data_IF_646655342664
#
_entry.id   IF_646655342664
#
_cell.length_a   1.000
_cell.length_b   1.000
_cell.length_c   1.000
_cell.angle_alpha   90.00
_cell.angle_beta   90.00
_cell.angle_gamma   90.00
#
_symmetry.space_group_name_H-M   'P 1'
#
loop_
_entity.id
_entity.type
_entity.pdbx_description
1 polymer ?
#
# COMPACT_ATOMS: atom_id res chain seq x y z
N UNK A 1 -0.86 0.31 -15.32
CA UNK A 1 -1.77 0.44 -13.99
C UNK A 1 -2.85 1.18 -13.90
N UNK A 2 -4.06 0.72 -12.82
CA UNK A 2 -5.13 1.85 -13.05
C UNK A 2 -4.98 3.09 -12.63
N UNK A 3 -5.84 4.09 -11.96
CA UNK A 3 -5.10 5.15 -11.61
C UNK A 3 -5.17 5.17 -9.68
N UNK A 4 -5.57 3.78 -9.56
CA UNK A 4 -5.15 3.39 -8.11
C UNK A 4 -4.03 2.95 -7.51
N UNK A 5 -3.10 2.64 -8.57
CA UNK A 5 -1.68 2.72 -7.89
C UNK A 5 -0.62 3.80 -7.93
N UNK A 6 -1.33 4.69 -8.57
CA UNK A 6 -0.53 5.91 -8.84
C UNK A 6 -0.45 6.77 -7.11
N UNK A 7 -2.65 6.61 -6.74
CA UNK A 7 -2.56 6.99 -5.21
C UNK A 7 -2.22 6.27 -4.03
N UNK A 8 -2.30 4.94 -4.67
CA UNK A 8 -1.47 4.00 -3.46
C UNK A 8 -0.61 4.82 -3.20
N UNK A 9 0.63 4.86 -3.83
CA UNK A 9 2.37 5.17 -3.89
C UNK A 9 2.25 6.36 -3.55
N UNK A 10 1.05 7.60 -3.69
CA UNK A 10 1.62 8.87 -3.10
C UNK A 10 1.05 8.76 -1.31
N UNK A 11 0.08 7.93 -1.07
CA UNK A 11 -0.05 7.50 -0.05
C UNK A 11 1.01 7.13 0.94
N UNK A 12 1.89 5.94 0.27
CA UNK A 12 3.13 5.58 1.07
C UNK A 12 4.02 6.73 0.93
N UNK A 13 4.38 7.44 0.45
CA UNK A 13 5.16 8.67 0.23
C UNK A 13 4.70 9.67 1.60
N UNK A 14 3.82 10.23 1.50
CA UNK A 14 3.19 11.10 2.59
C UNK A 14 3.12 10.42 3.97
N UNK A 15 3.07 8.68 4.11
CA UNK A 15 3.35 8.39 5.48
C UNK A 15 4.89 7.97 6.11
N UNK A 16 5.88 8.28 4.68
CA UNK A 16 6.88 8.21 4.98
C UNK A 16 7.58 9.61 5.56
N UNK A 17 7.17 10.70 5.03
CA UNK A 17 7.50 12.14 5.43
C UNK A 17 6.15 13.00 4.69
N UNK A 18 6.27 13.96 5.31
CA UNK A 18 5.30 15.10 5.07
C UNK A 18 5.61 16.06 4.01
N UNK A 19 6.80 16.26 3.98
CA UNK A 19 8.16 16.84 2.83
C UNK A 19 8.53 15.53 1.95
N UNK A 20 7.95 15.82 0.70
CA UNK A 20 8.13 15.07 -0.75
C UNK A 20 9.33 14.63 -0.73
N UNK A 21 10.48 15.16 -0.35
CA UNK A 21 11.45 14.68 -1.21
C UNK A 21 12.46 14.29 0.15
N UNK A 22 12.17 14.64 1.30
CA UNK A 22 12.52 13.55 2.37
C UNK A 22 11.74 12.34 2.10
N UNK A 23 10.51 12.47 1.67
CA UNK A 23 9.63 11.06 1.96
C UNK A 23 10.06 10.34 0.71
N UNK A 24 10.92 10.67 -0.41
CA UNK A 24 11.22 10.14 -1.45
C UNK A 24 12.72 9.60 -1.29
N UNK A 25 13.83 9.94 -0.32
CA UNK A 25 15.09 9.98 0.42
C UNK A 25 14.88 8.46 0.80
N UNK A 26 14.16 8.58 2.18
CA UNK A 26 13.57 7.08 3.28
C UNK A 26 12.48 6.50 2.22
N UNK A 27 12.04 6.52 1.52
CA UNK A 27 11.71 5.20 0.54
C UNK A 27 12.46 4.83 -0.59
N UNK A 28 13.52 5.51 -0.78
CA UNK A 28 14.97 5.02 -1.22
C UNK A 28 15.68 3.99 -0.69
N UNK A 29 16.05 4.85 0.76
CA UNK A 29 16.99 4.31 1.48
C UNK A 29 16.37 2.77 1.96
N UNK A 30 15.16 2.92 2.23
CA UNK A 30 13.80 1.69 2.55
C UNK A 30 14.03 0.66 1.84
N UNK A 31 13.79 1.31 0.54
CA UNK A 31 13.68 0.11 -0.62
C UNK A 31 15.44 -1.08 -0.49
N UNK A 32 16.31 -0.09 -0.69
CA UNK A 32 17.84 -0.91 -0.60
C UNK A 32 18.09 -1.72 0.64
N UNK A 33 17.28 -1.54 1.91
CA UNK A 33 18.16 -2.16 2.97
C UNK A 33 16.88 -2.95 3.25
N UNK A 34 15.55 -3.19 2.40
CA UNK A 34 14.74 -4.56 2.00
C UNK A 34 15.41 -5.48 1.19
N UNK A 35 15.56 -4.86 -0.01
CA UNK A 35 16.24 -5.37 -0.81
C UNK A 35 18.06 -6.65 -0.40
N UNK A 36 18.21 -5.52 0.67
CA UNK A 36 19.66 -6.20 1.19
C UNK A 36 18.91 -7.69 1.99
N UNK A 37 17.73 -6.88 3.17
CA UNK A 37 17.06 -8.05 3.68
C UNK A 37 16.59 -9.00 2.75
N UNK A 38 15.97 -9.02 1.82
CA UNK A 38 15.67 -10.36 0.83
C UNK A 38 16.90 -11.00 0.01
N UNK A 39 18.03 -10.47 -0.23
CA UNK A 39 19.23 -11.54 -0.48
C UNK A 39 19.76 -11.95 1.01
N UNK A 40 19.29 -11.71 2.03
CA UNK A 40 20.23 -12.36 2.91
C UNK A 40 19.59 -13.69 3.30
N UNK A 41 18.39 -13.31 2.75
CA UNK A 41 17.48 -14.56 3.52
C UNK A 41 16.98 -15.21 1.81
N UNK A 42 17.99 -15.76 0.60
CA UNK A 42 17.76 -16.35 -0.03
C UNK A 42 16.84 -15.90 -1.08
N UNK A 43 16.43 -14.56 -1.04
CA UNK A 43 16.28 -14.29 -2.41
C UNK A 43 16.48 -14.17 -3.79
N UNK A 44 17.90 -14.19 -3.79
CA UNK A 44 19.13 -14.21 -4.85
C UNK A 44 18.92 -12.69 -5.86
N UNK A 45 18.25 -13.13 -6.99
CA UNK A 45 18.32 -12.20 -8.12
C UNK A 45 16.91 -11.78 -8.19
N UNK A 46 16.12 -12.21 -7.91
CA UNK A 46 14.24 -11.80 -7.16
C UNK A 46 14.35 -10.86 -6.20
N UNK A 47 15.15 -10.79 -5.36
CA UNK A 47 14.97 -9.82 -4.25
C UNK A 47 14.68 -8.51 -4.69
N UNK A 48 14.92 -7.73 -5.77
CA UNK A 48 14.79 -6.53 -5.83
C UNK A 48 12.96 -6.71 -6.18
N UNK A 49 12.55 -7.40 -7.20
CA UNK A 49 11.46 -7.52 -7.88
C UNK A 49 10.39 -8.37 -6.49
N UNK A 50 10.77 -8.95 -5.46
CA UNK A 50 9.98 -8.77 -4.36
C UNK A 50 9.71 -8.11 -3.26
N UNK A 51 10.84 -7.22 -3.59
CA UNK A 51 11.11 -5.83 -2.49
C UNK A 51 9.74 -5.02 -3.49
N UNK A 52 9.81 -4.73 -4.28
CA UNK A 52 8.76 -4.08 -5.35
C UNK A 52 7.44 -4.00 -5.37
N UNK A 53 7.04 -5.49 -5.20
CA UNK A 53 5.92 -6.15 -5.15
C UNK A 53 5.34 -6.10 -3.33
N UNK A 54 6.02 -6.43 -2.73
CA UNK A 54 6.49 -6.15 -1.22
C UNK A 54 5.68 -4.40 -0.99
N UNK A 55 6.37 -3.54 -1.32
CA UNK A 55 5.93 -2.28 -1.52
C UNK A 55 4.73 -1.91 -2.22
N UNK A 56 4.11 -2.36 -3.71
CA UNK A 56 3.38 -2.19 -3.87
C UNK A 56 1.95 -2.55 -2.82
N UNK A 57 2.06 -4.04 -2.80
CA UNK A 57 0.87 -4.54 -1.35
C UNK A 57 1.06 -3.51 -0.05
N UNK A 58 2.00 -2.95 0.43
CA UNK A 58 2.08 -2.04 1.54
C UNK A 58 1.52 -0.87 1.66
N UNK A 59 1.67 0.27 -0.29
CA UNK A 59 1.16 0.89 -0.64
C UNK A 59 -0.46 0.90 -0.72
N UNK A 60 -0.69 -0.25 -1.26
CA UNK A 60 -2.50 -0.48 -1.37
C UNK A 60 -2.85 -0.61 0.31
N UNK A 61 -2.11 -1.31 1.11
CA UNK A 61 -2.73 -1.42 2.32
C UNK A 61 -2.64 -0.12 2.98
N UNK A 62 -1.69 0.52 2.70
CA UNK A 62 -1.36 2.01 4.09
C UNK A 62 -2.06 3.06 3.03
N UNK A 63 -2.53 2.74 1.58
CA UNK A 63 -3.90 3.58 1.25
C UNK A 63 -5.00 3.47 1.61
N UNK A 64 -5.47 2.30 1.35
CA UNK A 64 -6.60 2.14 2.11
C UNK A 64 -6.60 1.97 4.39
N UNK A 65 -5.46 1.54 4.70
CA UNK A 65 -5.13 2.05 6.38
C UNK A 65 -5.38 3.74 6.48
N UNK A 66 -4.30 4.48 5.46
CA UNK A 66 -4.21 6.05 5.55
C UNK A 66 -5.93 6.85 5.10
N UNK A 67 -6.32 6.45 3.67
CA UNK A 67 -7.86 6.92 3.82
C UNK A 67 -8.39 6.01 4.43
N UNK A 68 -8.21 4.88 6.00
CA UNK A 68 -9.40 4.43 6.63
C UNK A 68 -9.64 5.11 7.47
N UNK A 69 -10.43 6.59 6.85
CA UNK A 69 -10.90 7.22 8.29
C UNK A 69 -11.85 6.30 9.18
N UNK A 70 -11.97 4.93 8.68
CA UNK A 70 -12.72 3.91 9.17
C UNK A 70 -12.35 3.06 10.41
N UNK A 71 -12.32 3.05 11.61
CA UNK A 71 -12.14 1.68 12.60
C UNK A 71 -11.89 1.00 12.56
N UNK A 72 -10.45 0.27 12.58
CA UNK A 72 -10.49 -1.42 11.99
C UNK A 72 -11.07 -1.93 13.72
N UNK A 73 -11.49 -3.38 13.16
CA UNK A 73 -12.23 -4.12 13.85
C UNK A 73 -10.94 -4.65 14.97
N UNK A 74 -9.92 -4.74 13.99
CA UNK A 74 -8.36 -5.12 15.76
C UNK A 74 -8.07 -3.92 16.23
N UNK A 75 -8.56 -2.85 16.17
CA UNK A 75 -8.03 -1.49 17.03
C UNK A 75 -9.07 -1.45 18.68
N UNK A 76 -10.37 -2.25 18.33
CA UNK A 76 -10.43 -2.48 19.78
C UNK A 76 -10.17 -3.68 20.55
N UNK A 77 -9.37 -3.34 21.47
CA UNK A 77 -8.30 -4.04 22.16
C UNK A 77 -9.24 -4.76 23.17
N UNK A 78 -10.46 -4.22 23.65
CA UNK A 78 -11.23 -5.15 24.54
C UNK A 78 -12.47 -4.66 24.85
N UNK A 79 -13.30 -5.59 23.69
CA UNK A 79 -14.34 -5.55 22.94
C UNK A 79 -15.58 -5.86 24.18
N UNK A 80 -15.34 -6.84 25.08
CA UNK A 80 -16.86 -6.76 26.18
C UNK A 80 -16.40 -5.34 27.00
N UNK A 81 -15.25 -4.91 27.32
CA UNK A 81 -15.40 -3.66 28.83
C UNK A 81 -15.65 -2.69 27.22
N UNK A 82 -15.80 -2.50 26.60
CA UNK A 82 -16.01 -0.95 25.72
C UNK A 82 -17.53 -1.65 25.50
N UNK A 83 -17.87 -2.45 25.39
CA UNK A 83 -19.65 -2.65 24.91
C UNK A 83 -20.30 -2.89 26.27
N UNK A 84 -19.77 -2.74 27.50
CA UNK A 84 -20.26 -2.92 28.89
C UNK A 84 -20.40 -1.83 29.31
N UNK A 85 -18.83 -0.68 28.79
CA UNK A 85 -19.24 0.71 29.04
C UNK A 85 -20.12 1.61 28.65
N UNK A 86 -19.94 1.08 27.28
CA UNK A 86 -21.33 1.96 26.39
C UNK A 86 -22.10 2.04 26.52
N UNK A 87 -23.00 0.20 27.02
CA UNK A 87 -23.91 0.29 27.49
C UNK A 87 -24.49 0.64 28.80
N UNK A 88 -23.63 0.70 29.80
CA UNK A 88 -23.56 0.65 31.12
C UNK A 88 -23.40 2.67 31.20
N UNK A 89 -23.41 3.14 31.33
CA UNK A 89 -23.15 4.69 31.15
C UNK A 89 -24.03 5.49 29.68
N UNK A 90 -23.92 4.66 28.72
CA UNK A 90 -24.99 5.37 27.68
C UNK A 90 -26.48 5.16 28.14
N UNK A 91 -27.04 4.32 28.94
CA UNK A 91 -28.18 4.16 29.28
C UNK A 91 -28.65 4.95 30.39
N UNK A 92 -27.39 5.78 30.90
CA UNK A 92 -27.80 6.88 31.77
C UNK A 92 -28.03 8.21 31.56
N UNK A 93 -28.93 9.31 32.12
CA UNK A 93 -29.32 10.38 31.21
C UNK A 93 -28.17 11.74 31.84
N UNK A 94 -27.02 11.18 31.88
CA UNK A 94 -25.89 11.99 32.33
C UNK A 94 -25.45 12.09 31.12
N UNK A 95 -24.77 13.66 30.79
CA UNK A 95 -24.14 13.42 29.08
C UNK A 95 -22.85 13.18 29.68
N UNK A 96 -22.14 12.24 28.69
CA UNK A 96 -20.81 11.33 28.78
C UNK A 96 -20.70 11.05 27.03
N UNK A 97 -19.39 10.66 26.79
CA UNK A 97 -19.43 9.81 25.68
C UNK A 97 -20.09 8.40 25.33
N UNK A 98 -19.85 7.72 26.14
CA UNK A 98 -20.83 6.47 26.18
C UNK A 98 -22.33 7.05 25.60
N UNK A 99 -22.88 7.89 26.39
CA UNK A 99 -24.50 8.41 26.18
C UNK A 99 -24.57 8.37 24.26
N UNK A 100 -23.19 9.78 24.20
CA UNK A 100 -23.51 9.70 22.80
C UNK A 100 -23.08 8.82 21.91
N UNK A 101 -22.09 7.92 22.11
CA UNK A 101 -22.74 6.75 21.17
C UNK A 101 -23.39 6.16 21.21
N UNK A 102 -24.17 5.74 22.28
CA UNK A 102 -25.42 4.74 22.57
C UNK A 102 -26.39 5.49 21.94
N UNK A 103 -27.02 6.74 21.84
CA UNK A 103 -28.17 7.65 21.51
C UNK A 103 -27.70 7.80 19.70
N UNK A 104 -26.46 7.95 19.13
CA UNK A 104 -26.08 7.21 17.31
C UNK A 104 -26.22 6.07 16.99
N UNK A 105 -26.35 4.61 17.66
CA UNK A 105 -26.33 3.80 17.22
C UNK A 105 -27.75 3.19 17.04
N UNK A 106 -27.42 2.59 15.34
CA UNK A 106 -28.54 1.90 15.17
C UNK A 106 -29.41 1.15 16.47
N UNK A 107 -30.71 0.65 15.89
CA UNK A 107 -31.26 -0.47 17.16
C UNK A 107 -30.76 -1.61 16.88
N UNK A 108 -30.17 -2.21 15.87
CA UNK A 108 -29.59 -3.73 15.81
C UNK A 108 -28.12 -3.25 16.10
N UNK A 109 -27.19 -2.17 16.44
CA UNK A 109 -26.11 -1.96 16.88
C UNK A 109 -26.03 -1.78 18.13
N UNK A 110 -27.13 -1.35 19.14
CA UNK A 110 -27.61 -1.83 20.00
C UNK A 110 -28.09 -2.79 20.87
N UNK A 111 -28.97 -3.88 20.32
CA UNK A 111 -28.98 -5.03 20.23
C UNK A 111 -27.64 -5.94 20.52
N UNK A 112 -26.48 -5.78 19.72
CA UNK A 112 -25.17 -6.48 19.55
C UNK A 112 -24.22 -5.84 21.24
N UNK A 113 -24.33 -4.62 21.44
CA UNK A 113 -23.67 -3.78 22.31
C UNK A 113 -24.47 -4.95 23.68
N UNK A 114 -25.73 -4.45 24.13
CA UNK A 114 -26.34 -5.38 25.33
C UNK A 114 -25.98 -7.04 25.08
N UNK A 115 -26.13 -7.58 24.26
CA UNK A 115 -25.72 -9.16 23.79
C UNK A 115 -24.36 -9.37 24.46
N UNK A 116 -23.47 -8.77 23.44
CA UNK A 116 -21.85 -8.68 24.33
C UNK A 116 -21.81 -8.24 25.69
N UNK A 117 -22.24 -7.57 26.29
CA UNK A 117 -22.84 -6.96 27.58
C UNK A 117 -23.23 -8.40 28.29
N UNK A 118 -23.99 -8.48 28.50
CA UNK A 118 -24.90 -9.52 28.71
C UNK A 118 -23.87 -11.01 28.49
N UNK A 119 -23.59 -11.67 27.90
CA UNK A 119 -22.66 -12.68 27.64
C UNK A 119 -21.23 -12.74 28.12
N UNK A 120 -20.64 -11.57 27.84
CA UNK A 120 -19.02 -11.40 27.90
C UNK A 120 -18.43 -11.78 27.00
N UNK A 121 -19.15 -12.47 25.78
CA UNK A 121 -18.61 -13.47 24.69
C UNK A 121 -19.12 -12.65 23.43
N UNK A 122 -17.96 -13.01 22.33
CA UNK A 122 -18.60 -12.34 20.41
C UNK A 122 -17.70 -13.11 19.85
N UNK A 123 -17.91 -13.19 18.87
CA UNK A 123 -17.05 -13.64 17.40
C UNK A 123 -16.93 -13.27 16.53
N UNK A 124 -15.73 -13.03 15.36
CA UNK A 124 -15.41 -12.06 14.89
C UNK A 124 -15.89 -11.72 13.89
N UNK A 125 -17.30 -11.96 13.78
CA UNK A 125 -18.18 -11.00 12.67
C UNK A 125 -18.87 -9.88 14.02
N UNK A 126 -19.07 -10.61 14.91
CA UNK A 126 -19.54 -9.73 15.95
C UNK A 126 -19.05 -8.19 16.01
N UNK A 127 -17.70 -8.45 16.22
CA UNK A 127 -16.53 -7.78 16.39
C UNK A 127 -16.18 -6.55 14.95
N UNK A 128 -16.43 -7.60 13.96
CA UNK A 128 -16.50 -6.69 12.77
C UNK A 128 -18.22 -5.91 12.19
N UNK A 129 -19.37 -6.02 12.94
CA UNK A 129 -20.61 -5.50 13.08
C UNK A 129 -20.31 -4.41 14.01
N UNK A 130 -19.46 -4.73 15.02
CA UNK A 130 -19.46 -3.68 15.94
C UNK A 130 -18.53 -2.36 15.13
N UNK A 131 -17.72 -2.57 14.72
CA UNK A 131 -16.48 -1.97 13.98
C UNK A 131 -17.32 -0.57 13.10
N UNK A 132 -18.13 -1.88 12.29
CA UNK A 132 -19.26 -1.18 11.67
C UNK A 132 -20.08 -0.26 12.02
N UNK A 133 -20.41 -0.28 12.76
CA UNK A 133 -21.34 0.88 13.83
C UNK A 133 -20.84 1.77 14.12
N UNK A 134 -19.66 1.21 14.92
CA UNK A 134 -18.98 2.69 14.99
C UNK A 134 -18.19 3.85 14.25
N UNK A 135 -17.58 3.43 13.11
CA UNK A 135 -17.72 3.75 11.81
C UNK A 135 -19.01 4.90 11.36
N UNK A 136 -20.07 4.21 11.00
CA UNK A 136 -21.34 4.44 11.27
C UNK A 136 -21.65 6.28 11.80
N UNK A 137 -21.35 5.97 13.08
CA UNK A 137 -21.16 7.11 13.89
C UNK A 137 -20.42 8.16 13.72
N UNK A 138 -19.55 7.89 13.70
CA UNK A 138 -18.36 8.53 13.57
C UNK A 138 -18.33 9.40 12.15
N UNK A 139 -18.93 8.87 11.07
CA UNK A 139 -19.31 9.62 9.82
C UNK A 139 -20.33 10.67 10.44
N UNK A 140 -20.74 10.97 11.08
CA UNK A 140 -21.92 11.98 11.43
C UNK A 140 -20.99 13.52 12.04
N UNK A 141 -21.55 14.19 10.99
CA UNK A 141 -21.01 15.58 11.73
C UNK A 141 -21.59 16.08 12.51
N UNK A 142 -22.84 15.48 13.45
CA UNK A 142 -23.53 15.87 14.73
C UNK A 142 -22.65 15.20 15.75
N UNK A 143 -22.05 14.46 15.51
CA UNK A 143 -21.09 13.32 16.36
C UNK A 143 -21.10 13.77 17.77
N UNK A 144 -19.97 15.02 17.31
CA UNK A 144 -19.33 15.54 18.86
C UNK A 144 -20.52 16.51 19.45
N UNK A 145 -20.79 16.55 20.84
CA UNK A 145 -21.68 17.56 21.64
C UNK A 145 -20.70 17.73 22.82
N UNK A 146 -20.82 19.08 22.60
CA UNK A 146 -19.77 20.14 24.08
C UNK A 146 -20.08 19.05 25.41
N UNK A 147 -21.10 19.08 25.50
CA UNK A 147 -21.83 18.65 26.91
C UNK A 147 -21.30 17.03 27.00
N UNK A 148 -21.39 16.20 25.98
CA UNK A 148 -21.17 14.87 26.50
C UNK A 148 -19.47 14.81 26.49
N UNK A 149 -18.67 15.28 25.25
CA UNK A 149 -17.12 15.21 25.19
C UNK A 149 -16.48 16.45 25.94
N UNK A 150 -16.45 16.64 26.74
CA UNK A 150 -15.70 17.54 27.57
C UNK A 150 -14.18 17.36 27.82
N UNK A 151 -13.17 18.00 26.67
CA UNK A 151 -11.61 17.33 26.99
C UNK A 151 -10.99 17.37 28.54
N UNK A 152 -12.11 18.24 29.15
CA UNK A 152 -10.80 18.32 30.48
C UNK A 152 -11.19 17.25 31.40
N UNK A 153 -12.26 16.20 31.03
CA UNK A 153 -12.67 15.22 31.67
C UNK A 153 -12.32 13.95 31.17
N UNK A 154 -11.23 13.67 30.27
CA UNK A 154 -10.79 12.75 29.67
C UNK A 154 -9.61 11.97 30.87
N UNK A 155 -9.78 11.06 30.79
CA UNK A 155 -8.51 10.20 31.74
C UNK A 155 -6.84 10.15 31.24
N UNK A 156 -6.87 11.29 30.97
CA UNK A 156 -4.79 11.76 31.30
C UNK A 156 -4.16 11.03 32.50
N UNK A 157 -3.62 10.28 31.65
CA UNK A 157 -2.47 9.85 32.82
C UNK A 157 -1.15 10.30 32.87
N UNK A 158 -0.48 10.41 33.70
CA UNK A 158 0.72 11.19 33.53
C UNK A 158 1.79 10.91 33.03
N UNK A 159 1.90 9.74 32.23
CA UNK A 159 2.94 9.11 31.24
C UNK A 159 2.89 8.66 29.59
N UNK A 160 1.11 8.91 29.84
CA UNK A 160 0.34 8.62 28.25
C UNK A 160 0.94 10.33 27.66
N UNK A 161 1.95 10.51 26.92
CA UNK A 161 2.60 11.30 25.82
C UNK A 161 1.33 11.69 24.81
N UNK A 162 0.95 10.02 23.97
CA UNK A 162 -0.12 10.08 23.14
C UNK A 162 -1.36 10.38 23.33
N UNK A 163 -1.72 10.50 24.40
CA UNK A 163 -3.32 10.89 24.64
C UNK A 163 -3.21 12.61 24.74
N UNK A 164 -2.19 12.78 25.44
CA UNK A 164 -1.76 14.83 25.28
C UNK A 164 -1.91 15.34 24.04
N UNK A 165 -0.68 14.99 23.12
CA UNK A 165 -0.77 15.37 21.66
C UNK A 165 -2.44 14.77 20.73
N UNK A 166 -3.07 13.70 21.36
CA UNK A 166 -4.40 13.74 20.78
C UNK A 166 -5.49 14.69 21.13
N UNK A 167 -5.06 15.56 22.52
CA UNK A 167 -6.44 16.21 23.20
C UNK A 167 -5.93 17.32 22.78
N UNK A 168 -4.48 18.08 22.19
CA UNK A 168 -3.92 18.96 21.83
C UNK A 168 -4.77 19.09 19.88
N UNK A 169 -4.64 18.03 19.45
CA UNK A 169 -5.18 18.03 18.10
C UNK A 169 -6.84 18.19 18.05
N UNK A 170 -7.17 17.47 19.24
CA UNK A 170 -8.83 17.60 19.11
C UNK A 170 -9.36 19.56 19.66
N UNK A 171 -8.18 20.23 20.33
CA UNK A 171 -8.25 21.36 21.20
C UNK A 171 -8.42 22.10 19.55
N UNK A 172 -6.88 22.12 18.67
CA UNK A 172 -7.27 22.62 17.62
C UNK A 172 -8.04 23.05 16.50
N UNK A 173 -8.65 21.77 16.05
CA UNK A 173 -9.90 21.48 15.25
C UNK A 173 -11.10 21.94 15.84
N UNK A 174 -11.49 22.28 16.94
CA UNK A 174 -12.27 22.44 17.88
C UNK A 174 -12.47 24.19 17.58
N UNK A 175 -10.82 24.53 18.01
CA UNK A 175 -10.71 26.17 17.93
C UNK A 175 -10.77 26.58 16.35
N UNK A 176 -11.30 25.77 14.75
CA UNK A 176 -11.32 26.04 13.71
C UNK A 176 -12.28 26.30 13.24
N UNK A 177 -13.73 25.54 14.17
CA UNK A 177 -14.78 24.62 14.12
C UNK A 177 -15.15 23.82 13.31
N UNK A 178 -15.96 23.09 13.48
CA UNK A 178 -16.43 22.13 12.58
C UNK A 178 -17.43 22.38 11.34
N UNK A 179 -17.67 23.15 10.84
CA UNK A 179 -18.43 23.71 9.91
C UNK A 179 -17.12 23.59 8.97
N UNK A 180 -16.21 24.29 9.23
CA UNK A 180 -15.08 24.28 8.51
C UNK A 180 -14.27 23.29 8.48
N UNK A 181 -14.57 21.79 8.98
CA UNK A 181 -13.47 20.75 8.23
C UNK A 181 -14.84 20.20 7.09
N UNK A 182 -13.80 19.19 6.38
CA UNK A 182 -14.06 18.27 5.84
C UNK A 182 -14.91 17.09 6.20
N UNK A 183 -15.70 16.70 5.33
CA UNK A 183 -16.00 15.12 5.85
C UNK A 183 -14.72 14.18 6.72
N UNK A 184 -13.87 13.97 5.80
CA UNK A 184 -13.11 13.29 6.34
C UNK A 184 -12.08 13.26 7.65
N UNK A 185 -12.26 15.09 7.25
CA UNK A 185 -11.69 15.64 8.93
C UNK A 185 -12.34 15.53 10.23
N UNK A 186 -13.59 15.57 9.24
CA UNK A 186 -14.43 15.05 10.65
C UNK A 186 -14.64 13.59 11.12
N UNK A 187 -14.18 13.02 10.31
CA UNK A 187 -14.30 11.56 10.85
C UNK A 187 -13.17 11.24 11.80
N UNK A 188 -11.74 11.86 10.93
CA UNK A 188 -10.50 11.59 12.18
C UNK A 188 -10.83 12.28 12.92
N UNK A 189 -11.45 13.77 13.47
CA UNK A 189 -11.71 14.22 14.46
C UNK A 189 -12.70 13.50 15.42
N UNK A 190 -13.86 12.91 15.16
CA UNK A 190 -14.83 12.24 15.82
C UNK A 190 -13.83 10.68 16.02
N UNK A 191 -12.85 10.13 15.31
CA UNK A 191 -12.38 9.61 15.72
C UNK A 191 -11.20 8.96 16.77
N UNK A 192 -10.69 10.49 17.25
CA UNK A 192 -9.82 11.07 18.26
C UNK A 192 -10.02 11.42 19.18
N UNK A 193 -11.85 11.58 19.66
CA UNK A 193 -12.85 11.81 20.85
C UNK A 193 -13.07 10.42 21.04
N UNK A 194 -13.32 9.63 20.33
CA UNK A 194 -13.70 8.07 20.49
C UNK A 194 -12.16 7.49 21.31
N UNK A 195 -11.11 7.77 20.85
CA UNK A 195 -9.63 7.03 21.23
C UNK A 195 -9.57 7.78 22.78
N UNK A 196 -9.47 9.14 22.85
CA UNK A 196 -9.73 9.98 24.19
C UNK A 196 -10.53 9.40 25.09
N UNK A 197 -11.96 8.91 25.16
CA UNK A 197 -12.90 8.73 25.70
C UNK A 197 -12.57 7.24 26.37
N UNK A 198 -11.94 6.47 25.15
CA UNK A 198 -11.63 5.04 25.71
C UNK A 198 -10.05 4.73 25.08
N UNK A 199 -9.29 5.13 25.98
CA UNK A 199 -7.96 5.04 25.55
C UNK A 199 -7.70 3.55 26.25
N UNK A 200 -8.08 2.91 26.97
CA UNK A 200 -7.56 1.68 27.70
C UNK A 200 -8.52 0.47 26.38
N UNK A 201 -9.34 0.69 26.03
CA UNK A 201 -10.22 -0.39 25.19
C UNK A 201 -10.05 -0.10 23.36
N UNK A 202 -9.30 1.06 22.89
CA UNK A 202 -9.67 1.54 21.86
C UNK A 202 -7.73 1.85 21.62
N UNK A 203 -7.55 1.61 20.74
CA UNK A 203 -6.04 1.45 20.27
C UNK A 203 -5.81 2.92 19.19
N UNK A 204 -4.81 3.40 19.39
CA UNK A 204 -5.16 5.07 18.43
C UNK A 204 -4.65 4.44 17.19
N UNK A 205 -5.22 5.38 16.83
CA UNK A 205 -4.81 5.54 15.25
C UNK A 205 -3.17 5.21 14.59
N UNK A 206 -2.68 4.41 13.66
CA UNK A 206 -1.76 4.04 13.24
C UNK A 206 -1.30 5.25 12.44
N UNK A 207 -1.79 6.58 11.77
CA UNK A 207 -1.58 7.84 11.65
C UNK A 207 -1.07 8.48 12.52
N UNK A 208 -1.75 8.79 13.48
CA UNK A 208 -1.12 9.43 14.63
C UNK A 208 0.12 8.88 15.49
N UNK A 209 0.87 7.95 15.39
CA UNK A 209 1.85 7.12 15.90
C UNK A 209 3.25 8.18 15.29
N UNK A 210 4.29 8.63 16.32
CA UNK A 210 5.48 9.27 16.02
C UNK A 210 6.08 8.33 14.59
N UNK A 211 7.02 8.83 14.06
CA UNK A 211 7.51 8.55 12.45
C UNK A 211 8.50 7.73 12.85
N UNK A 212 9.42 7.45 13.86
CA UNK A 212 10.38 6.76 13.77
C UNK A 212 9.75 5.66 14.27
N UNK A 213 8.72 5.23 14.89
CA UNK A 213 7.49 4.10 15.39
C UNK A 213 7.19 3.43 13.78
N UNK A 214 6.05 4.24 12.67
CA UNK A 214 5.83 4.13 11.93
C UNK A 214 6.76 3.32 10.70
N UNK A 215 8.38 4.00 10.47
CA UNK A 215 8.74 3.28 9.64
C UNK A 215 9.32 1.87 10.26
N UNK A 216 9.75 2.01 11.67
CA UNK A 216 10.20 0.57 11.85
C UNK A 216 8.88 -0.55 11.94
N UNK A 217 7.37 0.06 12.10
CA UNK A 217 6.58 -0.92 11.69
C UNK A 217 6.44 -1.31 10.37
N UNK A 218 6.56 -0.44 9.56
CA UNK A 218 6.65 -0.83 8.07
C UNK A 218 7.95 -2.15 7.76
N UNK A 219 9.11 -1.40 8.37
CA UNK A 219 10.38 -2.12 7.96
C UNK A 219 9.50 -3.67 8.08
N UNK A 220 8.94 -3.73 9.83
CA UNK A 220 8.50 -5.13 9.80
C UNK A 220 7.57 -5.61 9.34
N UNK A 221 6.64 -4.95 8.70
CA UNK A 221 5.50 -5.30 7.90
C UNK A 221 6.30 -6.04 6.13
N UNK A 222 6.86 -5.25 5.65
CA UNK A 222 7.66 -5.36 4.53
C UNK A 222 8.24 -6.78 4.55
N UNK A 223 8.90 -6.90 5.70
CA UNK A 223 9.72 -8.45 6.28
C UNK A 223 9.18 -9.84 6.30
N UNK A 224 8.08 -9.40 6.74
CA UNK A 224 6.99 -10.62 6.86
C UNK A 224 6.33 -10.73 5.43
N UNK A 225 5.58 -9.91 4.70
CA UNK A 225 5.72 -10.10 3.41
C UNK A 225 6.69 -10.37 2.07
N UNK A 226 8.09 -9.70 2.15
CA UNK A 226 9.35 -10.68 1.73
C UNK A 226 9.35 -11.67 2.24
N UNK A 227 9.06 -12.16 3.58
CA UNK A 227 9.53 -13.72 3.83
C UNK A 227 8.60 -14.65 3.70
N UNK A 228 7.29 -14.45 3.22
CA UNK A 228 6.11 -15.25 2.98
C UNK A 228 6.20 -15.05 1.45
N UNK A 229 6.90 -14.96 0.43
CA UNK A 229 7.35 -14.56 -1.20
C UNK A 229 8.32 -15.24 -1.14
N UNK A 230 9.14 -15.37 -0.48
CA UNK A 230 10.61 -16.08 -0.72
C UNK A 230 10.49 -17.66 -0.47
N UNK A 231 9.68 -17.37 1.00
CA UNK A 231 9.02 -19.17 1.08
C UNK A 231 8.74 -19.72 -0.16
N UNK A 232 7.49 -19.07 -0.84
CA UNK A 232 6.55 -19.46 -1.72
C UNK A 232 7.58 -19.66 -3.29
N UNK A 233 8.62 -18.85 -3.13
CA UNK A 233 9.20 -19.14 -4.34
C UNK A 233 10.34 -20.24 -4.29
N UNK A 234 11.05 -20.10 -3.12
CA UNK A 234 11.82 -21.44 -2.85
C UNK A 234 10.76 -23.03 -3.01
N UNK A 235 9.83 -22.54 -2.44
CA UNK A 235 8.96 -24.07 -2.61
C UNK A 235 8.89 -24.33 -3.90
N UNK A 236 8.06 -23.02 -5.05
CA UNK A 236 8.07 -23.31 -6.10
C UNK A 236 9.30 -24.16 -6.95
N UNK A 237 10.61 -23.25 -6.82
CA UNK A 237 11.86 -24.08 -7.19
C UNK A 237 11.62 -25.45 -6.75
N UNK A 238 11.84 -25.85 -5.54
CA UNK A 238 12.17 -27.30 -5.05
C UNK A 238 10.80 -27.93 -5.94
N UNK A 239 9.82 -27.91 -6.15
CA UNK A 239 8.60 -28.39 -7.38
C UNK A 239 9.25 -28.67 -8.52
N UNK A 240 10.32 -27.90 -9.47
CA UNK A 240 10.63 -28.23 -10.76
C UNK A 240 11.58 -28.02 -11.00
N UNK A 241 12.52 -29.11 -9.67
CA UNK A 241 14.14 -30.02 -10.05
C UNK A 241 13.02 -30.66 -11.56
N UNK A 242 14.15 -31.12 -12.87
CA UNK A 242 14.25 -31.96 -13.71
C UNK A 242 14.07 -33.48 -12.79
N UNK A 243 12.97 -34.09 -12.77
CA UNK A 243 13.09 -35.77 -12.75
C UNK A 243 14.51 -35.75 -13.27
N UNK A 244 15.80 -36.70 -12.45
CA UNK A 244 16.53 -37.91 -13.15
C UNK A 244 16.44 -38.68 -14.69
N UNK A 245 14.77 -38.87 -14.60
CA UNK A 245 14.50 -39.55 -15.98
C UNK A 245 14.48 -38.58 -17.40
N UNK A 246 14.30 -37.05 -16.87
CA UNK A 246 14.46 -35.79 -17.79
C UNK A 246 15.57 -35.64 -18.59
N UNK A 247 16.73 -36.05 -17.41
CA UNK A 247 18.18 -35.29 -17.77
C UNK A 247 18.47 -36.86 -18.65
N UNK A 248 17.86 -38.21 -18.90
CA UNK A 248 18.28 -38.93 -19.96
C UNK A 248 17.60 -39.18 -21.33
N UNK A 249 16.53 -38.24 -21.12
CA UNK A 249 15.61 -38.25 -22.26
C UNK A 249 16.76 -37.32 -23.12
N UNK A 250 17.21 -35.87 -22.74
CA UNK A 250 18.19 -35.02 -23.05
C UNK A 250 19.85 -35.23 -23.77
N UNK A 251 20.05 -36.83 -23.06
CA UNK A 251 21.22 -37.33 -24.03
C UNK A 251 21.08 -38.16 -25.03
N UNK A 252 19.89 -38.66 -25.52
CA UNK A 252 19.56 -39.50 -26.52
C UNK A 252 19.57 -38.99 -27.88
N UNK A 253 19.14 -37.52 -27.97
CA UNK A 253 19.32 -36.69 -29.12
C UNK A 253 20.23 -36.14 -29.56
N UNK A 254 21.55 -36.78 -29.93
CA UNK A 254 22.44 -35.99 -31.00
C UNK A 254 22.79 -37.22 -32.17
N UNK A 255 21.76 -37.56 -32.51
CA UNK A 255 21.84 -37.82 -34.08
C UNK A 255 21.11 -37.24 -35.23
N UNK A 256 21.72 -36.28 -35.91
CA UNK A 256 21.21 -35.57 -36.65
C UNK A 256 19.58 -35.38 -37.46
N UNK A 257 19.19 -34.61 -36.51
CA UNK A 257 17.98 -34.98 -37.32
C UNK A 257 17.46 -33.22 -36.50
N UNK A 258 17.66 -31.99 -37.16
CA UNK A 258 16.47 -30.94 -36.76
C UNK A 258 15.15 -31.55 -36.27
N UNK A 259 14.98 -31.05 -34.68
CA UNK A 259 13.42 -32.34 -34.53
C UNK A 259 12.42 -30.88 -35.11
N UNK A 260 11.30 -31.32 -36.17
CA UNK A 260 10.56 -30.32 -36.82
C UNK A 260 9.79 -29.77 -35.98
N UNK A 261 9.44 -30.24 -34.42
CA UNK A 261 9.07 -29.28 -33.22
C UNK A 261 9.04 -28.06 -32.87
N UNK A 262 11.26 -28.30 -32.80
CA UNK A 262 11.48 -26.87 -32.44
C UNK A 262 12.09 -25.78 -33.90
N UNK A 263 11.90 -26.33 -34.79
CA UNK A 263 11.81 -25.29 -35.88
C UNK A 263 10.25 -24.49 -35.78
N UNK A 264 9.34 -25.23 -35.77
CA UNK A 264 8.33 -24.55 -35.19
C UNK A 264 7.79 -23.80 -34.61
N UNK A 265 8.08 -24.13 -33.12
CA UNK A 265 8.39 -23.38 -31.67
C UNK A 265 8.87 -21.62 -32.03
N UNK A 266 10.36 -22.25 -33.06
CA UNK A 266 11.01 -20.82 -33.05
C UNK A 266 10.56 -19.98 -34.31
N UNK A 267 9.60 -20.26 -35.34
CA UNK A 267 8.56 -19.46 -35.61
C UNK A 267 7.75 -19.24 -35.06
N UNK A 268 7.35 -19.63 -34.62
CA UNK A 268 5.90 -18.96 -33.63
C UNK A 268 6.51 -18.27 -32.50
N UNK A 269 7.48 -18.42 -31.55
CA UNK A 269 8.36 -17.08 -31.20
C UNK A 269 8.52 -15.77 -31.73
N UNK A 270 9.49 -16.19 -33.03
CA UNK A 270 9.36 -15.10 -33.82
C UNK A 270 8.32 -14.12 -33.97
N UNK A 271 7.24 -14.45 -34.67
CA UNK A 271 6.12 -14.24 -35.01
C UNK A 271 5.50 -13.21 -33.23
N UNK A 272 5.36 -13.74 -32.33
CA UNK A 272 5.10 -13.11 -31.35
C UNK A 272 6.02 -11.89 -30.92
N UNK A 273 7.21 -11.94 -31.24
CA UNK A 273 8.16 -11.30 -30.60
C UNK A 273 8.25 -9.92 -32.28
N UNK A 274 7.99 -10.62 -32.88
CA UNK A 274 7.10 -9.38 -34.15
C UNK A 274 6.08 -8.63 -33.90
N UNK A 275 5.21 -9.67 -33.32
CA UNK A 275 3.72 -8.64 -33.36
C UNK A 275 3.92 -7.89 -31.78
N UNK A 276 4.91 -8.15 -30.47
CA UNK A 276 5.38 -7.66 -29.60
C UNK A 276 5.66 -6.41 -29.92
N UNK A 277 6.91 -5.93 -31.08
CA UNK A 277 7.21 -4.87 -31.08
C UNK A 277 6.19 -4.34 -32.02
N UNK A 278 5.56 -4.77 -32.56
CA UNK A 278 4.53 -3.65 -33.46
C UNK A 278 3.33 -2.93 -32.45
N UNK A 279 3.15 -3.90 -31.57
CA UNK A 279 2.06 -3.65 -30.43
C UNK A 279 2.85 -2.22 -29.55
N UNK A 280 4.19 -2.43 -29.77
CA UNK A 280 5.11 -1.49 -28.74
C UNK A 280 5.03 -0.05 -29.14
N UNK A 281 5.63 0.12 -30.63
CA UNK A 281 5.37 1.05 -31.06
C UNK A 281 3.90 1.58 -31.61
N UNK A 282 3.36 1.02 -31.60
CA UNK A 282 1.49 1.60 -31.40
C UNK A 282 1.70 2.42 -30.38
N UNK A 283 1.83 1.39 -29.71
CA UNK A 283 1.23 1.99 -28.04
C UNK A 283 2.41 3.08 -28.14
N UNK A 284 3.73 3.12 -28.26
CA UNK A 284 4.36 4.26 -28.07
C UNK A 284 3.90 5.90 -28.88
N UNK A 285 3.80 5.77 -29.83
CA UNK A 285 3.17 6.27 -30.60
C UNK A 285 1.98 7.22 -30.30
N UNK A 286 0.71 5.88 -29.96
CA UNK A 286 -0.35 6.97 -29.49
C UNK A 286 -0.52 7.24 -28.10
N UNK A 287 0.31 6.63 -27.21
CA UNK A 287 -0.39 6.45 -25.50
C UNK A 287 0.97 7.97 -25.00
N UNK A 288 1.90 8.32 -25.60
CA UNK A 288 2.62 9.28 -25.23
C UNK A 288 2.79 10.41 -25.86
N UNK A 289 3.03 11.47 -25.08
CA UNK A 289 3.19 12.92 -25.84
C UNK A 289 4.49 12.97 -26.11
N UNK A 290 4.67 13.85 -27.38
CA UNK A 290 5.78 13.75 -28.20
C UNK A 290 7.26 14.09 -26.96
N UNK A 291 7.21 14.75 -25.64
CA UNK A 291 7.93 14.87 -24.93
C UNK A 291 8.35 13.55 -24.55
N UNK A 292 7.35 12.93 -23.77
CA UNK A 292 7.35 11.57 -22.61
C UNK A 292 7.97 10.72 -23.85
N UNK A 293 7.80 10.66 -25.30
CA UNK A 293 8.47 10.07 -26.00
C UNK A 293 10.23 10.32 -26.06
N UNK A 294 10.50 11.36 -26.14
CA UNK A 294 11.77 11.92 -26.45
C UNK A 294 12.40 11.44 -24.97
N UNK A 295 12.17 11.57 -23.92
CA UNK A 295 12.45 11.47 -22.64
C UNK A 295 12.63 9.44 -22.38
N UNK A 296 12.13 9.07 -22.71
CA UNK A 296 11.44 7.34 -22.94
C UNK A 296 12.63 6.90 -23.83
N UNK A 297 13.07 7.32 -25.23
CA UNK A 297 13.97 6.91 -25.74
C UNK A 297 15.51 6.97 -25.47
N UNK A 298 15.67 8.18 -24.75
CA UNK A 298 16.79 9.44 -24.53
C UNK A 298 17.32 7.82 -23.95
N UNK A 299 16.22 8.19 -22.23
CA UNK A 299 16.63 7.35 -20.89
C UNK A 299 16.88 6.02 -21.46
N UNK A 300 16.51 4.91 -22.16
CA UNK A 300 17.02 3.94 -22.19
C UNK A 300 17.70 3.43 -23.27
N UNK A 301 17.92 4.56 -24.08
CA UNK A 301 19.07 3.93 -25.21
C UNK A 301 20.23 3.95 -24.93
N UNK A 302 20.67 4.05 -23.54
CA UNK A 302 21.83 3.85 -22.55
C UNK A 302 22.32 2.50 -22.55
N UNK A 303 21.54 1.27 -22.72
CA UNK A 303 21.07 0.49 -22.66
C UNK A 303 21.29 -0.38 -23.77
N UNK A 304 22.45 0.13 -24.44
CA UNK A 304 22.41 -1.07 -25.94
C UNK A 304 23.35 -2.99 -24.94
N UNK A 305 22.27 -3.40 -25.46
CA UNK A 305 22.81 -5.13 -25.74
C UNK A 305 23.72 -5.14 -27.02
N UNK A 306 24.58 -5.12 -27.28
CA UNK A 306 25.64 -6.14 -27.97
C UNK A 306 25.09 -7.30 -28.96
N UNK A 307 25.19 -7.66 -30.16
CA UNK A 307 24.64 -8.94 -30.39
C UNK A 307 25.75 -10.29 -30.04
N UNK A 308 26.85 -9.94 -30.12
CA UNK A 308 27.72 -10.56 -28.66
C UNK A 308 27.59 -10.86 -27.45
N UNK A 309 26.75 -10.05 -26.80
CA UNK A 309 26.19 -9.93 -25.47
C UNK A 309 27.82 -9.96 -24.92
N UNK A 310 28.75 -8.72 -25.46
CA UNK A 310 29.76 -8.37 -24.66
C UNK A 310 29.09 -6.80 -24.06
N UNK A 311 29.50 -6.58 -22.53
CA UNK A 311 28.92 -5.39 -22.06
C UNK A 311 29.92 -4.10 -22.74
N UNK A 312 29.53 -3.36 -23.61
CA UNK A 312 29.88 -2.65 -23.84
C UNK A 312 29.37 -1.35 -22.42
N UNK A 313 30.67 -0.62 -21.98
CA UNK A 313 30.64 0.32 -21.00
C UNK A 313 29.18 1.48 -21.34
N UNK A 314 28.19 0.70 -20.87
CA UNK A 314 26.83 2.30 -20.86
C UNK A 314 27.20 2.93 -20.28
N UNK A 315 26.71 4.01 -20.51
CA UNK A 315 26.72 5.07 -19.61
C UNK A 315 25.96 5.23 -18.73
N UNK A 316 26.24 5.68 -17.44
CA UNK A 316 25.50 5.11 -16.40
C UNK A 316 24.13 5.54 -16.23
N UNK A 317 23.10 4.97 -16.29
CA UNK A 317 21.57 5.40 -16.10
C UNK A 317 21.59 6.84 -15.35
N UNK A 318 22.29 7.32 -14.28
CA UNK A 318 22.16 8.75 -13.50
C UNK A 318 23.20 9.46 -14.32
N UNK A 319 24.31 9.44 -15.60
CA UNK A 319 24.56 10.53 -16.15
C UNK A 319 23.23 10.67 -17.53
N UNK A 320 23.02 9.29 -17.49
CA UNK A 320 21.40 10.06 -19.07
C UNK A 320 20.38 10.81 -18.14
N UNK A 321 20.16 10.66 -16.93
CA UNK A 321 18.98 10.78 -16.01
C UNK A 321 20.01 12.54 -16.01
N UNK A 322 20.97 13.11 -15.55
CA UNK A 322 21.50 14.22 -15.52
C UNK A 322 21.68 15.21 -16.61
N UNK A 323 21.59 14.31 -17.02
CA UNK A 323 21.70 14.99 -19.24
C UNK A 323 20.06 15.45 -19.45
N UNK A 324 19.10 14.42 -19.07
CA UNK A 324 17.99 15.01 -19.85
C UNK A 324 17.39 15.95 -18.35
N UNK A 325 17.74 15.87 -17.01
CA UNK A 325 17.40 17.06 -16.36
C UNK A 325 18.02 18.23 -16.89
N UNK A 326 18.90 18.50 -17.10
CA UNK A 326 19.97 19.90 -17.61
C UNK A 326 19.22 20.13 -18.93
N UNK A 327 19.00 19.14 -19.84
CA UNK A 327 18.11 20.00 -21.23
C UNK A 327 16.91 20.22 -20.89
N UNK A 328 16.02 19.45 -19.98
CA UNK A 328 14.57 19.93 -19.80
C UNK A 328 14.37 21.02 -18.83
N UNK A 329 15.30 21.70 -18.06
CA UNK A 329 15.52 22.23 -16.78
C UNK A 329 14.89 21.91 -15.70
N UNK A 330 14.71 20.81 -15.13
CA UNK A 330 13.82 19.77 -14.28
C UNK A 330 14.39 19.22 -13.25
N UNK A 331 14.49 18.79 -12.33
CA UNK A 331 15.13 17.67 -11.81
C UNK A 331 15.32 16.37 -11.75
N UNK A 332 16.68 15.75 -11.71
CA UNK A 332 16.74 14.46 -12.05
C UNK A 332 15.48 12.94 -11.62
N UNK A 333 15.11 13.55 -10.75
CA UNK A 333 14.23 12.89 -9.83
C UNK A 333 12.67 12.53 -10.95
N UNK A 334 12.53 14.24 -10.89
CA UNK A 334 11.75 14.32 -12.58
C UNK A 334 11.20 13.00 -13.77
N UNK A 335 12.72 12.81 -14.22
CA UNK A 335 12.69 12.48 -15.27
C UNK A 335 12.94 10.60 -14.82
N UNK A 336 13.06 10.34 -13.60
CA UNK A 336 13.01 9.25 -13.18
C UNK A 336 11.36 8.87 -13.38
N UNK A 337 10.67 9.71 -12.57
CA UNK A 337 9.23 9.52 -12.33
C UNK A 337 8.73 9.61 -13.51
N UNK A 338 8.99 10.38 -14.68
CA UNK A 338 8.18 10.35 -15.98
C UNK A 338 8.69 8.98 -17.04
N UNK A 339 9.70 8.83 -16.57
CA UNK A 339 10.55 7.30 -17.53
C UNK A 339 9.97 6.34 -16.96
N UNK A 340 9.66 5.81 -15.86
CA UNK A 340 8.83 4.90 -14.70
C UNK A 340 7.48 4.84 -15.35
N UNK A 341 6.48 6.15 -15.47
CA UNK A 341 5.23 6.74 -15.84
C UNK A 341 4.68 5.96 -17.38
N UNK A 342 5.91 6.59 -18.25
CA UNK A 342 6.04 6.15 -19.23
C UNK A 342 5.73 4.68 -19.96
N UNK A 343 6.68 4.12 -19.06
CA UNK A 343 6.99 3.03 -19.40
C UNK A 343 5.78 1.84 -18.87
N UNK A 344 5.28 2.24 -17.89
CA UNK A 344 4.22 1.39 -17.41
C UNK A 344 2.69 1.86 -18.01
N UNK A 345 2.91 3.08 -18.76
CA UNK A 345 1.94 3.57 -19.78
C UNK A 345 1.70 2.76 -21.33
N UNK A 346 2.94 2.38 -21.65
CA UNK A 346 3.36 1.41 -22.64
C UNK A 346 2.87 0.22 -22.73
N UNK A 347 3.35 -0.43 -21.48
CA UNK A 347 3.23 -2.20 -21.10
C UNK A 347 1.93 -2.19 -20.90
N UNK A 348 1.08 -1.54 -20.50
CA UNK A 348 -0.46 -1.50 -19.92
C UNK A 348 -1.04 -1.44 -21.45
N UNK A 349 -0.52 -0.82 -22.36
CA UNK A 349 -1.31 -0.70 -23.32
C UNK A 349 -0.83 -2.10 -24.53
N UNK A 350 0.30 -2.01 -24.22
CA UNK A 350 1.14 -2.83 -25.39
C UNK A 350 0.36 -4.55 -25.06
N UNK A 351 0.16 -4.97 -23.75
CA UNK A 351 -0.47 -6.06 -22.78
C UNK A 351 -2.01 -5.98 -23.67
N UNK A 352 -2.47 -4.77 -23.84
CA UNK A 352 -3.86 -5.21 -24.10
C UNK A 352 -4.15 -5.24 -26.03
N UNK A 353 -3.12 -4.64 -26.74
CA UNK A 353 -3.08 -4.85 -28.06
C UNK A 353 -2.64 -6.26 -28.09
N UNK A 354 -1.66 -6.91 -27.44
CA UNK A 354 -1.45 -8.10 -28.00
C UNK A 354 -2.60 -9.29 -27.42
N UNK A 355 -3.13 -9.47 -26.50
CA UNK A 355 -4.62 -9.83 -26.10
C UNK A 355 -5.61 -9.45 -27.28
N UNK A 356 -5.75 -8.42 -28.05
CA UNK A 356 -6.63 -8.17 -29.39
C UNK A 356 -6.28 -9.29 -30.42
N UNK A 357 -5.11 -8.87 -30.54
CA UNK A 357 -4.49 -10.20 -31.80
C UNK A 357 -4.48 -11.73 -31.17
N UNK A 358 -4.38 -11.82 -30.03
CA UNK A 358 -4.82 -13.33 -29.95
C UNK A 358 -6.45 -13.76 -30.05
N UNK A 359 -7.46 -13.02 -30.40
CA UNK A 359 -8.66 -13.04 -30.38
C UNK A 359 -9.14 -12.66 -31.94
N UNK A 360 -8.25 -12.80 -32.88
CA UNK A 360 -8.49 -12.74 -34.37
C UNK A 360 -7.68 -13.71 -34.99
#
# INVERSE_FOLDING_TARGET
MSADTSLSFTGLLAWLDRDADEAGRKYVQFQKEMIAYAEQHGGGTVAEESTDEAFDRISKKLSSALLNEHFNSAEIRDVPGLCSQIYGEGTKNQPNPSRRIWDLLSDAARSLVTAITETGKYDSNQRTLLSRALNETLRRCDFYNAEDFNPTKFPVTNNDNSLVERIEKIEIDLARGLSQLRQSEIEIFNRRLLEAAYPSKISPNLADTPDKDKLARCKHYVRLVLHERIKKKQAQISLTQPSEDTEKELQIADVKGKNPLESLIKKEETKMQQLKSQCLEECRETNLSPLNRVILNKYFSGVQISADKTFVKNQKIKDIRKDLAEELGVPAATIRTWAHRSREIISNCTEKCMKRHEKN
#
